data_IF_465371072577
#
_entry.id   IF_465371072577
#
_cell.length_a   1.000
_cell.length_b   1.000
_cell.length_c   1.000
_cell.angle_alpha   90.00
_cell.angle_beta   90.00
_cell.angle_gamma   90.00
#
_symmetry.space_group_name_H-M   'P 1'
#
loop_
_entity.id
_entity.type
_entity.pdbx_description
1 polymer ?
#
# COMPACT_ATOMS: atom_id res chain seq x y z
N UNK A 1 5.84 -19.70 64.32
CA UNK A 1 4.90 -18.50 64.54
C UNK A 1 3.84 -18.66 63.44
N UNK A 2 3.78 -18.62 62.19
CA UNK A 2 3.26 -18.52 61.10
C UNK A 2 2.57 -19.54 60.79
N UNK A 3 3.25 -21.11 60.89
CA UNK A 3 2.59 -21.85 60.59
C UNK A 3 1.45 -22.23 61.43
N UNK A 4 1.81 -22.31 62.60
CA UNK A 4 0.63 -22.31 63.77
C UNK A 4 -0.66 -21.57 63.65
N UNK A 5 -0.20 -20.33 63.49
CA UNK A 5 -1.80 -19.30 63.03
C UNK A 5 -2.58 -19.78 61.25
N UNK A 6 -1.54 -20.15 60.59
CA UNK A 6 -1.95 -20.47 59.01
C UNK A 6 -3.09 -22.12 59.21
N UNK A 7 -2.12 -23.10 60.07
CA UNK A 7 -3.15 -24.07 60.39
C UNK A 7 -4.83 -23.72 61.39
N UNK A 8 -4.61 -23.05 62.45
CA UNK A 8 -5.62 -22.76 62.74
C UNK A 8 -6.41 -21.84 62.33
N UNK A 9 -6.08 -21.00 61.08
CA UNK A 9 -7.14 -20.55 59.73
C UNK A 9 -7.62 -21.13 59.07
N UNK A 10 -6.88 -22.42 58.54
CA UNK A 10 -7.37 -23.05 57.47
C UNK A 10 -6.99 -22.89 56.34
N UNK A 11 -5.93 -21.79 56.72
CA UNK A 11 -5.02 -21.45 55.07
C UNK A 11 -3.77 -22.17 55.30
N UNK A 12 -3.25 -22.22 53.83
CA UNK A 12 -1.89 -22.82 53.66
C UNK A 12 -0.76 -21.63 53.64
N UNK A 13 0.15 -21.66 54.65
CA UNK A 13 1.13 -21.11 55.46
C UNK A 13 1.93 -20.44 54.65
N UNK A 14 1.98 -20.93 53.29
CA UNK A 14 2.63 -20.03 52.75
C UNK A 14 1.75 -18.67 51.78
N UNK A 15 0.52 -18.58 52.40
CA UNK A 15 -0.68 -17.72 51.40
C UNK A 15 -0.73 -16.76 52.72
N UNK A 16 -0.72 -17.29 53.59
CA UNK A 16 -0.64 -16.28 55.20
C UNK A 16 1.10 -15.76 54.76
N UNK A 17 1.64 -15.97 54.88
CA UNK A 17 3.55 -15.28 54.52
C UNK A 17 3.19 -14.34 53.21
N UNK A 18 2.38 -14.77 52.15
CA UNK A 18 2.27 -13.73 51.00
C UNK A 18 1.41 -12.58 51.29
N UNK A 19 0.54 -12.71 51.90
CA UNK A 19 -0.44 -11.35 52.58
C UNK A 19 0.06 -10.55 53.67
N UNK A 20 0.68 -11.32 54.71
CA UNK A 20 1.69 -10.22 55.37
C UNK A 20 2.53 -9.50 55.09
N UNK A 21 3.76 -10.37 53.71
CA UNK A 21 4.07 -9.00 53.10
C UNK A 21 3.49 -8.51 51.93
N UNK A 22 2.49 -8.26 51.48
CA UNK A 22 1.57 -7.45 50.50
C UNK A 22 1.20 -6.79 51.24
N UNK A 23 0.73 -7.00 52.87
CA UNK A 23 -0.02 -5.98 53.87
C UNK A 23 1.28 -4.68 54.40
N UNK A 24 2.40 -5.78 54.78
CA UNK A 24 4.00 -4.47 55.17
C UNK A 24 4.17 -4.02 53.57
N UNK A 25 4.05 -4.25 52.63
CA UNK A 25 4.43 -3.08 51.43
C UNK A 25 3.52 -2.42 50.84
N UNK A 26 2.29 -2.47 51.35
CA UNK A 26 1.15 -1.48 51.24
C UNK A 26 1.03 -0.54 52.18
N UNK A 27 1.89 -1.20 53.40
CA UNK A 27 2.20 0.15 54.59
C UNK A 27 3.43 1.22 54.39
N UNK A 28 4.21 0.59 53.14
CA UNK A 28 5.40 1.09 53.10
C UNK A 28 6.81 0.98 53.45
N UNK A 29 6.41 -0.39 54.22
CA UNK A 29 7.81 -0.85 55.32
C UNK A 29 8.22 -1.56 55.04
N UNK A 30 8.03 -2.07 53.22
CA UNK A 30 8.98 -2.93 52.55
C UNK A 30 8.72 -2.39 51.00
N UNK A 31 10.07 -2.30 50.62
CA UNK A 31 10.18 -1.95 49.25
C UNK A 31 10.63 -2.96 48.13
N UNK A 32 11.20 -3.93 48.13
CA UNK A 32 11.26 -5.09 47.63
C UNK A 32 10.53 -5.77 46.65
N UNK A 33 8.72 -5.00 46.87
CA UNK A 33 8.01 -5.88 46.03
C UNK A 33 6.81 -4.60 45.86
N UNK A 34 6.16 -4.27 44.70
CA UNK A 34 4.99 -3.07 44.43
C UNK A 34 3.61 -3.40 45.31
N UNK A 35 3.06 -2.21 45.98
CA UNK A 35 2.07 -2.10 46.76
C UNK A 35 0.74 -2.90 45.76
N UNK A 36 -0.50 -3.25 46.07
CA UNK A 36 -1.19 -3.78 45.43
C UNK A 36 -1.89 -2.74 44.65
N UNK A 37 -1.93 -1.67 44.71
CA UNK A 37 -2.50 -0.23 43.98
C UNK A 37 -1.24 -0.44 42.90
N UNK A 38 -0.14 -0.11 43.12
CA UNK A 38 0.59 0.06 42.06
C UNK A 38 0.82 -1.29 41.17
N UNK A 39 0.31 -2.86 41.61
CA UNK A 39 0.71 -3.68 41.15
C UNK A 39 -0.81 -3.64 39.91
N UNK A 40 -2.00 -3.49 40.25
CA UNK A 40 -2.82 -2.91 39.88
C UNK A 40 -2.97 -1.54 38.35
N UNK A 41 -2.24 -1.04 38.95
CA UNK A 41 -2.06 0.47 37.53
C UNK A 41 -0.46 -0.67 36.97
N UNK A 42 0.01 -1.11 37.40
CA UNK A 42 0.88 -1.72 35.99
C UNK A 42 0.09 -3.11 35.28
N UNK A 43 -0.72 -3.62 36.03
CA UNK A 43 -1.65 -3.95 35.17
C UNK A 43 -2.19 -3.53 34.11
N UNK A 44 -3.25 -2.20 34.59
CA UNK A 44 -3.89 -1.55 33.55
C UNK A 44 -3.36 -1.10 32.69
N UNK A 45 -1.48 -0.05 33.02
CA UNK A 45 -0.84 0.31 32.21
C UNK A 45 -0.01 -0.79 31.42
N UNK A 46 -0.14 -1.88 31.43
CA UNK A 46 0.72 -2.90 31.21
C UNK A 46 -0.36 -3.52 29.58
N UNK A 47 -1.85 -3.47 29.76
CA UNK A 47 -2.79 -3.44 29.10
C UNK A 47 -2.86 -2.53 27.81
N UNK A 48 -3.16 -1.24 28.81
CA UNK A 48 -3.35 -0.56 27.99
C UNK A 48 -2.33 -0.02 26.77
N UNK A 49 -0.83 -0.39 27.12
CA UNK A 49 -0.20 -0.35 26.37
C UNK A 49 -0.03 -1.45 25.55
N UNK A 50 -0.37 -2.80 25.40
CA UNK A 50 -0.47 -3.71 24.54
C UNK A 50 -1.61 -3.11 23.20
N UNK A 51 -2.95 -2.78 24.09
CA UNK A 51 -3.66 -2.42 23.22
C UNK A 51 -3.39 -1.26 22.27
N UNK A 52 -2.27 -0.20 22.42
CA UNK A 52 -1.81 0.94 22.15
C UNK A 52 -1.06 0.26 20.76
N UNK A 53 -0.03 -0.69 21.63
CA UNK A 53 0.93 -0.82 20.23
C UNK A 53 0.18 -2.51 19.41
N UNK A 54 -1.12 -2.90 19.70
CA UNK A 54 -1.97 -3.13 18.34
C UNK A 54 -2.61 -2.15 17.72
N UNK A 55 -3.16 -0.88 18.24
CA UNK A 55 -3.49 0.09 17.25
C UNK A 55 -2.06 0.36 16.08
N UNK A 56 -1.15 1.15 16.89
CA UNK A 56 0.05 1.23 15.92
C UNK A 56 0.36 0.70 14.98
N UNK A 57 0.06 -0.70 15.40
CA UNK A 57 0.62 -1.68 14.51
C UNK A 57 -0.42 -1.57 13.17
N UNK A 58 -1.81 -1.74 13.41
CA UNK A 58 -2.68 -1.26 12.43
C UNK A 58 -2.83 -0.24 12.07
N UNK A 59 -2.28 1.17 11.91
CA UNK A 59 -1.79 2.07 12.13
C UNK A 59 -0.62 2.27 10.59
N UNK A 60 0.63 1.20 10.92
CA UNK A 60 1.43 1.52 10.03
C UNK A 60 0.87 0.28 9.10
N UNK A 61 0.39 -0.93 9.45
CA UNK A 61 -0.12 -1.41 7.84
C UNK A 61 -1.10 -0.64 7.06
N UNK A 62 -1.83 0.27 7.46
CA UNK A 62 -3.10 1.29 7.21
C UNK A 62 -2.41 2.59 5.92
N UNK A 63 -0.78 2.69 6.70
CA UNK A 63 -0.39 4.29 6.41
C UNK A 63 0.42 3.56 4.50
N UNK A 64 0.44 2.48 4.19
CA UNK A 64 0.82 1.62 3.32
C UNK A 64 -0.44 1.94 2.23
N UNK A 65 -1.69 1.67 2.38
CA UNK A 65 -2.65 2.49 1.81
C UNK A 65 -3.41 3.73 1.44
N UNK A 66 -2.24 4.62 1.52
CA UNK A 66 -2.71 6.12 1.60
C UNK A 66 -3.95 6.83 1.86
N UNK A 67 -4.73 6.09 2.68
CA UNK A 67 -6.19 6.39 3.05
C UNK A 67 -6.33 8.20 3.18
N UNK A 68 -6.93 8.95 2.53
CA UNK A 68 -7.06 10.23 2.43
C UNK A 68 -7.95 10.77 2.81
N UNK A 69 -8.63 11.90 3.17
CA UNK A 69 -9.25 12.91 4.09
C UNK A 69 -10.49 11.85 4.04
N UNK A 70 -11.30 10.93 2.93
CA UNK A 70 -12.48 10.53 2.33
C UNK A 70 -12.10 9.11 1.92
N UNK A 71 -11.79 8.07 2.68
CA UNK A 71 -11.20 7.26 1.75
C UNK A 71 -12.05 6.50 0.73
N UNK A 72 -11.72 5.95 0.07
CA UNK A 72 -12.58 5.43 -0.67
C UNK A 72 -13.04 3.79 -0.56
N UNK A 73 -14.34 3.46 -0.52
CA UNK A 73 -15.03 2.30 0.25
C UNK A 73 -14.29 0.99 -0.88
N UNK A 74 -13.81 1.29 -1.72
CA UNK A 74 -12.90 -0.21 -2.24
C UNK A 74 -11.87 -0.14 -1.92
N UNK A 75 -10.76 0.93 -1.55
CA UNK A 75 -9.28 0.85 -0.65
C UNK A 75 -10.15 0.25 0.70
N UNK A 76 -10.84 0.81 1.22
CA UNK A 76 -11.36 0.71 2.78
C UNK A 76 -11.14 -1.33 2.45
N UNK A 77 -11.99 -1.67 1.75
CA UNK A 77 -12.44 -3.34 1.77
C UNK A 77 -11.81 -3.88 1.37
N UNK A 78 -10.48 -3.42 0.65
CA UNK A 78 -9.03 -3.93 0.21
C UNK A 78 -8.00 -4.30 1.63
N UNK A 79 -8.13 -2.80 2.44
CA UNK A 79 -7.21 -3.08 3.31
C UNK A 79 -7.22 -3.96 4.22
N UNK A 80 -9.18 -4.15 4.95
CA UNK A 80 -9.63 -5.07 5.61
C UNK A 80 -9.50 -6.18 5.23
N UNK A 81 -9.42 -6.82 3.95
CA UNK A 81 -9.41 -8.03 3.58
C UNK A 81 -8.06 -8.67 4.02
N UNK A 82 -7.06 -7.66 3.86
CA UNK A 82 -5.60 -7.94 3.99
C UNK A 82 -5.35 -8.18 5.23
N UNK A 83 -5.79 -7.16 6.13
CA UNK A 83 -5.40 -7.16 7.67
C UNK A 83 -6.71 -7.97 8.67
N UNK A 84 -7.64 -8.62 8.03
CA UNK A 84 -8.94 -9.60 8.99
C UNK A 84 -7.97 -10.52 9.82
N UNK A 85 -7.17 -11.48 8.70
CA UNK A 85 -6.34 -12.74 9.25
C UNK A 85 -5.91 -11.89 10.20
N UNK A 86 -4.85 -11.22 10.66
CA UNK A 86 -4.12 -10.78 11.71
C UNK A 86 -4.19 -10.16 13.08
N UNK A 87 -5.76 -9.53 12.69
CA UNK A 87 -6.18 -8.20 13.69
C UNK A 87 -7.34 -8.32 14.17
N UNK A 88 -8.45 -8.92 12.90
CA UNK A 88 -9.82 -9.32 13.09
C UNK A 88 -10.21 -8.16 12.91
N UNK A 89 -11.62 -7.73 12.10
CA UNK A 89 -12.12 -6.48 11.77
C UNK A 89 -12.40 -5.48 12.23
N UNK A 90 -13.28 -5.85 13.38
CA UNK A 90 -13.60 -4.89 14.30
C UNK A 90 -12.22 -3.87 14.81
N UNK A 91 -11.08 -4.40 15.61
CA UNK A 91 -10.46 -3.75 15.79
C UNK A 91 -9.29 -2.47 14.77
N UNK A 92 -9.49 -3.59 13.30
CA UNK A 92 -9.32 -2.34 12.36
C UNK A 92 -9.87 -1.19 11.84
N UNK A 93 -11.54 -1.62 12.34
CA UNK A 93 -12.40 -0.56 11.94
C UNK A 93 -11.98 0.60 12.97
N UNK A 94 -12.55 -0.24 14.11
CA UNK A 94 -11.77 0.95 15.39
C UNK A 94 -11.08 1.49 14.99
N UNK A 95 -9.98 1.71 15.04
CA UNK A 95 -8.79 2.43 14.47
C UNK A 95 -8.56 3.32 13.44
N UNK A 96 -9.46 2.82 12.39
CA UNK A 96 -9.75 3.52 11.27
C UNK A 96 -10.99 4.83 11.73
N UNK A 97 -11.48 5.19 12.66
CA UNK A 97 -12.87 5.37 13.02
C UNK A 97 -13.99 5.36 11.78
N UNK A 98 -13.94 4.02 11.83
CA UNK A 98 -14.98 3.76 10.46
C UNK A 98 -16.03 2.62 11.74
N UNK A 99 -17.71 2.89 11.36
CA UNK A 99 -18.31 2.08 12.22
C UNK A 99 -19.09 0.37 11.47
N UNK A 100 -18.90 -0.17 11.81
CA UNK A 100 -18.91 -1.53 11.69
C UNK A 100 -20.36 -1.37 10.43
N UNK A 101 -21.27 -0.94 10.62
CA UNK A 101 -22.67 -0.96 9.85
C UNK A 101 -21.76 -0.59 9.05
N UNK A 102 -21.59 0.78 8.63
CA UNK A 102 -20.84 1.57 7.64
C UNK A 102 -19.77 0.45 6.52
N UNK A 103 -19.22 -0.43 7.06
CA UNK A 103 -18.38 -1.31 6.00
C UNK A 103 -18.95 -2.24 5.69
N UNK A 104 -19.98 -3.00 6.29
CA UNK A 104 -20.41 -4.26 5.86
C UNK A 104 -21.74 -3.22 4.90
N UNK A 105 -22.06 -2.46 4.79
CA UNK A 105 -23.27 -1.55 3.79
C UNK A 105 -22.33 -0.95 2.51
N UNK A 106 -20.99 -0.98 2.51
CA UNK A 106 -19.91 -1.14 1.74
C UNK A 106 -20.03 -2.41 1.07
N UNK A 107 -19.65 -3.72 1.90
CA UNK A 107 -19.37 -4.80 1.00
C UNK A 107 -20.69 -5.38 1.23
N UNK A 108 -21.78 -4.87 1.37
CA UNK A 108 -23.33 -5.62 0.42
C UNK A 108 -23.04 -4.76 -0.86
N UNK A 109 -23.06 -3.23 -0.61
CA UNK A 109 -23.40 -2.46 -2.01
C UNK A 109 -22.23 -2.85 -3.35
N UNK A 110 -21.10 -3.36 -2.71
CA UNK A 110 -20.31 -4.45 -3.85
C UNK A 110 -20.95 -5.63 -4.15
N UNK A 111 -21.18 -6.63 -3.50
CA UNK A 111 -21.74 -7.65 -3.53
C UNK A 111 -22.83 -7.61 -4.51
N UNK A 112 -24.01 -6.24 -4.54
CA UNK A 112 -24.95 -5.74 -5.19
C UNK A 112 -25.24 -4.85 -5.78
N UNK A 113 -24.24 -4.99 -6.79
CA UNK A 113 -24.19 -3.89 -7.70
C UNK A 113 -25.67 -3.60 -8.36
N UNK A 114 -25.81 -1.90 -8.59
CA UNK A 114 -27.10 -1.50 -8.91
C UNK A 114 -27.37 -1.47 -10.10
N UNK A 115 -28.33 -1.65 -11.29
CA UNK A 115 -28.60 -2.22 -12.71
C UNK A 115 -27.86 -1.16 -13.32
N UNK A 116 -27.36 0.21 -12.78
CA UNK A 116 -26.87 1.13 -13.78
C UNK A 116 -25.20 1.00 -13.68
N UNK A 117 -24.37 0.24 -13.02
CA UNK A 117 -23.28 -0.50 -12.57
C UNK A 117 -22.85 -1.42 -13.15
N UNK A 118 -24.21 -2.33 -13.53
CA UNK A 118 -23.72 -3.66 -13.85
C UNK A 118 -23.77 -3.24 -15.76
N UNK A 119 -24.78 -2.11 -16.03
CA UNK A 119 -24.40 -1.48 -17.52
C UNK A 119 -22.93 -1.12 -17.61
N UNK A 120 -22.83 -0.01 -16.88
CA UNK A 120 -21.17 0.08 -16.63
C UNK A 120 -19.93 -0.75 -16.67
N UNK A 121 -20.50 -1.81 -15.90
CA UNK A 121 -19.06 -2.75 -16.17
C UNK A 121 -19.20 -3.39 -17.27
N UNK A 122 -20.59 -4.11 -18.00
CA UNK A 122 -20.32 -4.14 -19.64
C UNK A 122 -19.80 -3.66 -20.20
N UNK A 123 -20.56 -2.02 -20.19
CA UNK A 123 -19.76 -0.97 -21.59
C UNK A 123 -18.21 -0.37 -21.39
N UNK A 124 -17.89 -0.80 -20.00
CA UNK A 124 -16.21 -0.75 -19.62
C UNK A 124 -15.63 -2.29 -20.32
N UNK A 125 -16.33 -3.17 -20.29
CA UNK A 125 -15.85 -4.33 -20.81
C UNK A 125 -15.56 -4.58 -22.67
N UNK A 126 -16.58 -4.01 -23.13
CA UNK A 126 -16.89 -3.25 -24.98
C UNK A 126 -16.20 -2.20 -25.01
N UNK A 127 -15.51 -0.57 -23.91
CA UNK A 127 -14.89 0.06 -23.98
C UNK A 127 -13.37 -0.94 -24.32
N UNK A 128 -12.93 -1.74 -23.24
CA UNK A 128 -11.37 -2.06 -23.67
C UNK A 128 -11.52 -2.90 -24.82
N UNK A 129 -12.03 -3.90 -24.71
CA UNK A 129 -12.29 -4.80 -26.16
C UNK A 129 -11.74 -4.07 -27.59
N UNK A 130 -12.48 -2.87 -27.46
CA UNK A 130 -12.28 -1.38 -29.02
C UNK A 130 -11.14 -1.23 -29.21
N UNK A 131 -10.68 -0.79 -27.61
CA UNK A 131 -9.12 -0.04 -27.40
C UNK A 131 -7.79 -0.95 -27.53
N UNK A 132 -8.04 -2.32 -27.17
CA UNK A 132 -7.48 -3.25 -27.31
C UNK A 132 -7.01 -3.52 -28.46
N UNK A 133 -8.32 -3.70 -29.59
CA UNK A 133 -8.12 -4.67 -31.05
C UNK A 133 -7.63 -3.23 -31.69
N UNK A 134 -8.07 -2.01 -31.25
CA UNK A 134 -7.52 -0.67 -31.87
C UNK A 134 -5.79 -0.70 -32.03
N UNK A 135 -5.30 -1.25 -30.81
CA UNK A 135 -3.97 -1.25 -30.47
C UNK A 135 -3.41 -0.32 -29.54
N UNK A 136 -4.98 0.59 -28.76
CA UNK A 136 -4.28 1.28 -27.97
C UNK A 136 -4.29 2.58 -28.55
N UNK A 137 -4.36 2.85 -30.11
CA UNK A 137 -5.02 4.27 -30.29
C UNK A 137 -6.24 4.96 -30.63
N UNK A 138 -7.41 4.33 -30.27
CA UNK A 138 -8.53 4.83 -30.27
C UNK A 138 -8.27 5.49 -28.59
N UNK A 139 -8.58 6.73 -28.68
CA UNK A 139 -9.38 7.79 -27.53
C UNK A 139 -11.09 7.72 -27.65
N UNK A 140 -11.37 8.73 -26.31
CA UNK A 140 -12.69 8.48 -26.41
C UNK A 140 -13.85 8.79 -27.22
N UNK A 141 -13.60 9.67 -27.99
CA UNK A 141 -14.17 9.73 -29.92
C UNK A 141 -14.83 8.60 -30.52
N UNK A 142 -13.42 8.21 -30.75
CA UNK A 142 -13.10 6.97 -31.69
C UNK A 142 -13.85 5.50 -31.03
N UNK A 143 -13.65 5.31 -29.54
CA UNK A 143 -14.17 4.36 -28.99
C UNK A 143 -15.85 4.75 -28.88
N UNK A 144 -16.18 6.13 -28.88
CA UNK A 144 -17.93 6.01 -29.02
C UNK A 144 -18.41 5.77 -30.30
N UNK A 145 -17.45 6.46 -31.42
CA UNK A 145 -18.22 6.00 -33.07
C UNK A 145 -17.83 4.31 -32.93
N UNK A 146 -16.99 3.79 -32.83
CA UNK A 146 -16.95 2.17 -32.67
C UNK A 146 -18.23 1.85 -32.00
N UNK A 147 -18.07 2.14 -30.53
CA UNK A 147 -19.59 1.22 -29.92
C UNK A 147 -21.19 1.99 -30.36
N UNK A 148 -21.30 2.83 -31.06
CA UNK A 148 -22.52 3.00 -32.00
C UNK A 148 -22.73 2.57 -32.90
N UNK A 149 -20.80 2.02 -33.91
CA UNK A 149 -22.02 0.85 -35.22
C UNK A 149 -21.90 -0.39 -34.55
N UNK A 150 -21.95 -0.91 -33.38
CA UNK A 150 -22.09 -2.10 -32.17
C UNK A 150 -23.28 -1.77 -32.17
N UNK A 151 -24.13 -0.55 -32.59
CA UNK A 151 -25.18 -0.88 -31.83
C UNK A 151 -25.43 0.18 -29.84
N UNK A 152 -24.25 0.06 -29.78
CA UNK A 152 -24.29 0.14 -28.35
C UNK A 152 -24.60 2.26 -28.02
N UNK A 153 -25.93 2.70 -28.44
CA UNK A 153 -26.04 4.21 -28.17
C UNK A 153 -25.69 4.18 -26.29
N UNK A 154 -24.60 5.02 -26.17
CA UNK A 154 -24.41 5.68 -24.97
C UNK A 154 -23.50 6.71 -25.27
N UNK A 155 -23.77 8.21 -24.27
CA UNK A 155 -23.32 9.24 -24.32
C UNK A 155 -21.88 9.30 -24.86
N UNK A 156 -21.27 10.20 -25.00
CA UNK A 156 -19.78 10.06 -25.18
C UNK A 156 -18.70 10.49 -23.91
N UNK A 157 -19.93 11.41 -23.40
CA UNK A 157 -19.38 11.76 -21.76
C UNK A 157 -19.38 10.45 -20.48
N UNK A 158 -20.41 9.56 -21.13
CA UNK A 158 -20.53 8.52 -20.44
C UNK A 158 -19.06 7.75 -20.74
N UNK A 159 -18.62 7.57 -22.00
CA UNK A 159 -17.39 6.93 -22.41
C UNK A 159 -16.42 7.50 -21.44
N UNK A 160 -16.29 8.91 -21.53
CA UNK A 160 -15.17 9.52 -21.54
C UNK A 160 -14.91 9.32 -20.14
N UNK A 161 -15.88 9.48 -18.73
CA UNK A 161 -15.36 9.12 -17.61
C UNK A 161 -15.26 7.53 -16.90
N UNK A 162 -16.01 6.23 -18.08
CA UNK A 162 -15.70 5.10 -17.61
C UNK A 162 -13.75 4.36 -18.60
N UNK A 163 -13.80 5.28 -19.15
CA UNK A 163 -12.10 5.11 -19.54
C UNK A 163 -11.15 5.72 -18.78
N UNK A 164 -11.33 6.44 -18.62
CA UNK A 164 -10.71 7.32 -17.38
C UNK A 164 -10.89 6.95 -15.83
N UNK A 165 -11.49 6.61 -15.89
CA UNK A 165 -11.70 5.26 -14.72
C UNK A 165 -11.07 4.22 -14.52
N UNK A 166 -11.04 3.58 -15.37
CA UNK A 166 -10.48 1.58 -15.87
C UNK A 166 -9.28 2.09 -15.58
N UNK A 167 -8.39 3.14 -16.67
CA UNK A 167 -7.19 2.94 -16.50
C UNK A 167 -6.06 3.04 -15.26
N UNK A 168 -7.12 3.48 -13.99
CA UNK A 168 -6.81 3.00 -12.65
C UNK A 168 -6.00 1.61 -11.96
N UNK A 169 -6.88 0.65 -12.96
CA UNK A 169 -7.06 -0.76 -12.39
C UNK A 169 -6.23 -1.91 -12.55
N UNK A 170 -4.97 -1.25 -12.12
CA UNK A 170 -3.97 -2.19 -12.12
C UNK A 170 -3.23 -3.00 -13.25
N UNK A 171 -3.67 -2.43 -14.64
CA UNK A 171 -2.78 -2.25 -16.04
C UNK A 171 -1.86 -1.74 -15.68
N UNK A 172 -0.30 -2.48 -16.57
CA UNK A 172 0.51 -1.54 -16.64
C UNK A 172 0.41 -0.46 -17.63
N UNK A 173 0.81 0.61 -16.80
CA UNK A 173 0.59 2.05 -17.92
C UNK A 173 2.03 2.23 -18.21
N UNK A 174 2.31 2.35 -19.45
CA UNK A 174 3.13 2.97 -20.06
C UNK A 174 3.02 4.11 -20.57
N UNK A 175 3.64 5.44 -20.08
CA UNK A 175 3.63 6.92 -19.88
C UNK A 175 4.35 7.49 -21.04
N UNK A 176 3.76 8.11 -21.90
CA UNK A 176 4.71 8.59 -22.87
C UNK A 176 4.99 9.99 -23.24
N UNK A 177 5.49 11.07 -23.67
CA UNK A 177 5.24 11.94 -24.32
C UNK A 177 4.43 11.97 -25.75
N UNK A 178 4.29 12.87 -26.53
CA UNK A 178 3.35 13.03 -27.82
C UNK A 178 4.25 12.54 -28.93
N UNK A 179 5.53 12.65 -29.06
CA UNK A 179 6.39 12.00 -29.73
C UNK A 179 6.34 11.07 -31.31
N UNK A 180 6.43 11.50 -32.17
CA UNK A 180 5.84 10.56 -33.71
C UNK A 180 6.71 9.14 -33.65
N UNK A 181 7.62 9.14 -32.46
CA UNK A 181 7.83 7.56 -32.10
C UNK A 181 6.87 7.00 -31.55
N UNK A 182 6.54 7.53 -30.19
CA UNK A 182 5.59 7.18 -29.57
C UNK A 182 3.84 7.31 -29.64
N UNK A 183 3.26 7.92 -30.85
CA UNK A 183 1.89 8.06 -31.79
C UNK A 183 2.46 7.10 -32.88
N UNK A 184 3.40 6.36 -32.80
CA UNK A 184 3.56 5.28 -34.07
C UNK A 184 2.55 4.02 -34.08
N UNK A 185 1.78 3.86 -34.98
CA UNK A 185 1.05 2.44 -34.97
C UNK A 185 1.99 1.63 -34.32
N UNK A 186 3.31 0.76 -34.85
CA UNK A 186 4.20 0.57 -34.25
C UNK A 186 4.16 -0.16 -33.24
N UNK A 187 4.57 1.18 -32.47
CA UNK A 187 5.15 1.29 -30.76
C UNK A 187 2.79 0.93 -29.95
N UNK A 188 2.17 1.52 -30.57
CA UNK A 188 0.99 1.02 -29.88
C UNK A 188 0.70 -0.46 -30.14
N UNK A 189 1.29 -1.12 -31.04
CA UNK A 189 1.40 -2.21 -31.61
C UNK A 189 1.75 -3.20 -30.42
N UNK A 190 3.22 -2.72 -30.14
CA UNK A 190 3.90 -3.45 -29.38
C UNK A 190 3.49 -3.38 -28.10
N UNK A 191 3.09 -2.43 -27.83
CA UNK A 191 2.36 -2.42 -26.02
C UNK A 191 1.43 -3.04 -26.12
N UNK A 192 0.58 -3.06 -26.66
CA UNK A 192 -0.79 -3.74 -27.06
C UNK A 192 -0.06 -5.51 -26.66
N UNK A 193 0.83 -5.49 -27.79
CA UNK A 193 1.20 -7.44 -27.27
C UNK A 193 1.68 -7.62 -26.28
N UNK A 194 1.86 -6.50 -25.85
CA UNK A 194 2.83 -6.91 -23.95
C UNK A 194 1.53 -6.86 -22.85
N UNK A 195 0.34 -6.44 -23.23
CA UNK A 195 -0.46 -6.46 -22.39
C UNK A 195 -0.48 -4.98 -21.02
N UNK A 196 0.19 -3.68 -21.81
CA UNK A 196 0.53 -2.59 -21.44
C UNK A 196 -0.40 -1.63 -22.17
N UNK A 197 -1.01 -0.68 -21.12
CA UNK A 197 -1.76 0.02 -21.43
C UNK A 197 -0.86 1.55 -22.19
N UNK A 198 -1.31 2.34 -23.39
CA UNK A 198 -0.75 3.36 -22.80
C UNK A 198 -1.38 4.56 -23.00
N UNK A 199 -0.11 5.05 -22.39
CA UNK A 199 -0.93 6.61 -21.56
C UNK A 199 -0.15 7.66 -22.04
N UNK A 200 -1.06 8.38 -22.75
CA UNK A 200 -0.30 10.54 -23.10
C UNK A 200 -0.90 11.47 -21.89
N UNK A 201 -0.39 11.94 -21.21
CA UNK A 201 -0.68 12.99 -20.38
C UNK A 201 -1.79 14.27 -21.18
N UNK A 202 -2.63 14.79 -20.28
CA UNK A 202 -3.25 15.76 -20.98
C UNK A 202 -2.87 16.80 -21.78
N UNK A 203 -3.08 17.57 -22.68
CA UNK A 203 -2.87 18.99 -23.20
C UNK A 203 -2.12 19.90 -22.16
N UNK A 204 -0.33 20.17 -22.04
CA UNK A 204 -0.65 20.87 -20.74
C UNK A 204 -0.29 20.51 -19.34
N UNK A 205 -0.15 19.02 -18.95
CA UNK A 205 0.13 18.83 -18.05
C UNK A 205 1.35 18.27 -17.71
N UNK A 206 2.02 19.11 -17.48
CA UNK A 206 3.61 18.88 -17.07
C UNK A 206 4.19 17.93 -16.42
N UNK A 207 3.47 17.74 -15.34
CA UNK A 207 3.52 16.99 -14.06
C UNK A 207 4.28 15.23 -14.38
N UNK A 208 3.31 14.74 -14.93
CA UNK A 208 3.78 13.17 -15.32
C UNK A 208 4.94 13.13 -15.85
N UNK A 209 5.58 14.39 -16.73
CA UNK A 209 6.96 14.47 -17.44
C UNK A 209 8.31 14.88 -16.56
N UNK A 210 7.77 15.43 -15.32
CA UNK A 210 9.04 16.31 -14.66
C UNK A 210 10.01 15.34 -13.91
N UNK A 211 9.49 14.36 -14.01
CA UNK A 211 10.27 13.61 -13.26
C UNK A 211 11.32 12.77 -14.19
N UNK A 212 11.09 12.30 -15.39
CA UNK A 212 11.80 11.80 -16.31
C UNK A 212 12.38 12.99 -17.03
N UNK A 213 12.46 14.72 -17.11
CA UNK A 213 12.61 15.78 -17.53
C UNK A 213 14.28 16.12 -16.76
N UNK A 214 13.60 15.68 -14.97
CA UNK A 214 15.13 15.82 -13.78
C UNK A 214 15.97 14.93 -14.36
N UNK A 215 15.89 13.81 -14.23
CA UNK A 215 16.64 12.44 -14.63
C UNK A 215 17.43 12.82 -16.35
N UNK A 216 16.53 12.79 -17.08
CA UNK A 216 17.57 13.61 -18.48
C UNK A 216 18.46 14.89 -18.30
N UNK A 217 17.92 15.97 -17.47
CA UNK A 217 18.68 17.31 -17.26
C UNK A 217 19.66 16.88 -16.48
N UNK A 218 19.76 15.54 -15.34
CA UNK A 218 20.82 15.31 -14.38
C UNK A 218 21.83 14.72 -15.79
N UNK A 219 21.22 13.64 -16.44
CA UNK A 219 22.15 12.57 -17.31
C UNK A 219 23.03 13.82 -18.29
N UNK A 220 22.35 14.51 -18.87
CA UNK A 220 23.01 15.40 -19.51
C UNK A 220 24.16 16.02 -19.07
N UNK A 221 24.04 17.11 -17.89
CA UNK A 221 24.71 17.70 -17.31
C UNK A 221 25.83 16.67 -16.62
N UNK A 222 25.52 15.81 -16.10
CA UNK A 222 27.15 14.96 -15.48
C UNK A 222 27.69 14.17 -16.49
N UNK A 223 27.15 13.39 -17.52
CA UNK A 223 27.62 12.56 -18.08
C UNK A 223 27.55 13.34 -19.68
N UNK A 224 26.86 13.96 -20.46
CA UNK A 224 26.71 14.07 -21.84
C UNK A 224 27.64 15.19 -21.94
N UNK A 225 27.45 16.51 -21.52
CA UNK A 225 28.12 17.68 -21.59
C UNK A 225 29.61 17.98 -21.13
N UNK A 226 30.27 16.63 -20.53
CA UNK A 226 31.08 17.00 -20.02
C UNK A 226 32.12 15.68 -20.81
N UNK A 227 31.91 14.81 -21.79
CA UNK A 227 32.20 14.03 -22.49
C UNK A 227 32.32 14.01 -23.98
N UNK A 228 33.48 13.69 -24.61
CA UNK A 228 32.72 13.41 -26.22
C UNK A 228 33.70 11.99 -26.55
N UNK A 229 32.97 11.74 -27.19
CA UNK A 229 32.64 10.26 -27.52
C UNK A 229 33.08 10.05 -29.27
N UNK A 230 34.05 9.12 -29.72
CA UNK A 230 34.66 8.82 -30.89
C UNK A 230 33.46 7.85 -31.73
N UNK A 231 32.87 6.90 -31.27
CA UNK A 231 31.68 6.28 -31.64
C UNK A 231 30.19 6.21 -31.05
N UNK A 232 29.96 5.41 -31.49
CA UNK A 232 28.04 5.46 -31.32
C UNK A 232 28.15 4.57 -29.49
N UNK A 233 28.83 3.18 -29.88
CA UNK A 233 29.34 2.44 -29.18
C UNK A 233 29.39 2.89 -27.78
N UNK A 234 30.80 3.66 -28.03
CA UNK A 234 31.43 4.18 -26.67
C UNK A 234 30.44 5.21 -25.66
N UNK A 235 29.34 5.84 -26.55
CA UNK A 235 28.51 6.61 -25.97
C UNK A 235 27.81 5.90 -25.32
N UNK A 236 27.02 4.87 -26.18
CA UNK A 236 26.07 3.57 -25.60
C UNK A 236 26.50 2.92 -24.36
N UNK A 237 27.86 2.73 -23.98
CA UNK A 237 28.50 1.74 -22.93
C UNK A 237 28.53 2.83 -22.25
N UNK A 238 28.77 4.08 -22.26
CA UNK A 238 29.11 4.84 -20.93
C UNK A 238 27.54 5.53 -20.57
N UNK A 239 26.65 5.59 -21.23
CA UNK A 239 25.12 5.59 -20.99
C UNK A 239 24.54 4.70 -20.13
N UNK A 240 25.02 3.49 -20.76
CA UNK A 240 24.17 2.77 -19.71
C UNK A 240 25.02 2.02 -18.57
N UNK A 241 26.51 2.12 -18.57
CA UNK A 241 27.24 2.21 -17.30
C UNK A 241 26.77 3.42 -16.51
N UNK A 242 26.63 4.33 -16.86
CA UNK A 242 26.25 5.57 -16.21
C UNK A 242 24.58 5.55 -15.29
N UNK A 243 23.81 4.58 -15.99
CA UNK A 243 22.26 4.49 -15.58
C UNK A 243 22.33 3.33 -14.63
N UNK A 244 23.01 2.21 -14.80
CA UNK A 244 23.18 1.04 -14.25
C UNK A 244 24.10 0.90 -12.85
N UNK A 245 25.32 1.27 -12.96
CA UNK A 245 26.25 1.12 -12.37
C UNK A 245 26.37 2.15 -11.06
N UNK A 246 25.48 3.19 -11.37
CA UNK A 246 26.36 4.96 -10.53
C UNK A 246 24.62 4.95 -10.23
N UNK A 247 23.89 5.40 -11.64
CA UNK A 247 22.32 6.05 -11.40
C UNK A 247 21.53 5.57 -9.92
N UNK A 248 21.58 4.17 -10.04
CA UNK A 248 20.24 3.19 -9.85
C UNK A 248 20.71 2.57 -9.15
N UNK A 249 22.16 2.15 -8.82
CA UNK A 249 22.71 1.84 -7.89
C UNK A 249 23.41 2.35 -6.79
N UNK A 250 23.96 3.25 -6.94
CA UNK A 250 24.76 4.43 -6.26
C UNK A 250 24.24 5.77 -5.77
N UNK A 251 23.47 6.40 -6.77
CA UNK A 251 22.90 7.85 -6.59
C UNK A 251 22.03 7.96 -5.40
N UNK A 252 22.67 8.94 -4.02
CA UNK A 252 22.30 9.05 -2.98
C UNK A 252 20.80 10.39 -3.29
N UNK A 253 19.13 10.24 -3.50
CA UNK A 253 19.59 10.91 -3.43
C UNK A 253 17.97 11.92 -1.74
N UNK A 254 17.74 13.00 -2.13
CA UNK A 254 17.37 13.25 -0.34
C UNK A 254 16.03 13.12 -0.61
N UNK A 255 15.04 13.67 -1.18
CA UNK A 255 13.91 13.06 -1.90
C UNK A 255 13.17 11.74 -1.45
N UNK A 256 14.47 10.64 -1.65
CA UNK A 256 14.13 8.96 -1.46
C UNK A 256 14.65 9.18 0.20
N UNK A 257 14.84 9.25 0.66
CA UNK A 257 14.87 9.34 2.43
C UNK A 257 16.55 9.01 2.35
N UNK A 258 17.77 9.69 1.58
CA UNK A 258 19.29 9.39 1.36
C UNK A 258 19.27 7.97 0.95
N UNK A 259 18.35 7.47 -0.04
CA UNK A 259 18.91 6.19 -0.74
C UNK A 259 18.98 6.02 -2.18
N UNK A 260 19.66 4.95 -3.00
CA UNK A 260 19.76 5.16 -4.24
C UNK A 260 18.25 4.74 -4.63
N UNK A 261 18.00 4.71 -5.80
CA UNK A 261 17.08 4.47 -6.97
C UNK A 261 16.60 3.03 -6.22
N UNK A 262 17.66 2.13 -6.44
CA UNK A 262 17.57 0.68 -6.29
C UNK A 262 17.42 0.03 -4.75
N UNK A 263 17.67 0.83 -4.15
CA UNK A 263 17.90 0.38 -3.00
C UNK A 263 15.95 0.81 -1.72
N UNK A 264 15.89 2.26 -2.36
CA UNK A 264 14.12 2.47 -2.42
C UNK A 264 13.38 1.82 -2.97
N UNK A 265 13.59 1.03 -3.89
CA UNK A 265 12.83 0.18 -4.80
C UNK A 265 12.95 -1.22 -3.73
N UNK A 266 14.11 -1.46 -3.73
CA UNK A 266 13.91 -2.62 -2.86
C UNK A 266 13.29 -2.72 -1.62
N UNK A 267 13.58 -1.73 -0.78
CA UNK A 267 12.76 -1.65 0.08
C UNK A 267 11.27 -1.40 0.07
N UNK A 268 11.05 -0.68 -0.84
CA UNK A 268 9.47 -1.19 -1.05
C UNK A 268 8.97 -1.89 -1.42
N UNK A 269 9.75 -2.93 -2.45
CA UNK A 269 8.92 -4.25 -2.47
C UNK A 269 9.23 -5.09 -1.47
N UNK A 270 10.26 -5.32 -0.76
CA UNK A 270 10.19 -6.14 0.67
C UNK A 270 9.19 -5.60 1.36
N UNK A 271 8.37 -4.40 1.50
CA UNK A 271 7.62 -4.21 2.63
C UNK A 271 5.94 -4.47 1.89
N UNK A 272 6.18 -5.22 0.86
CA UNK A 272 5.15 -5.24 -0.11
C UNK A 272 5.11 -6.80 -0.03
N UNK A 273 6.43 -7.68 0.02
CA UNK A 273 6.84 -8.92 0.00
C UNK A 273 6.92 -9.68 1.09
N UNK A 274 6.80 -9.31 2.38
CA UNK A 274 6.47 -9.89 3.05
C UNK A 274 5.37 -10.74 3.59
N UNK A 275 4.75 -11.96 3.55
CA UNK A 275 4.13 -12.50 4.22
C UNK A 275 4.65 -12.50 5.50
N UNK A 276 4.05 -12.36 6.76
CA UNK A 276 4.59 -12.63 8.47
C UNK A 276 4.03 -14.34 8.03
N UNK A 277 5.04 -15.43 7.61
CA UNK A 277 5.27 -16.75 7.62
C UNK A 277 6.21 -16.63 8.82
N UNK A 278 6.09 -16.59 9.91
CA UNK A 278 6.49 -17.35 11.37
C UNK A 278 6.87 -18.49 11.08
N UNK A 279 7.89 -19.19 11.08
CA UNK A 279 7.99 -20.78 12.02
C UNK A 279 8.58 -20.67 12.96
N UNK A 280 7.76 -20.63 14.45
CA UNK A 280 8.13 -20.83 15.74
C UNK A 280 8.27 -22.13 15.59
N UNK A 281 9.71 -22.97 15.93
CA UNK A 281 9.90 -24.14 16.07
C UNK A 281 9.92 -24.70 17.49
N UNK A 282 8.62 -25.69 17.86
CA UNK A 282 8.56 -25.99 19.45
C UNK A 282 9.75 -26.42 20.25
N UNK A 283 10.81 -25.69 20.69
CA UNK A 283 12.02 -26.08 21.65
C UNK A 283 11.12 -26.05 23.05
N UNK A 284 11.25 -27.55 23.27
CA UNK A 284 11.55 -28.21 24.30
C UNK A 284 10.44 -28.13 25.91
N UNK A 285 9.66 -28.54 25.77
CA UNK A 285 9.30 -28.75 27.20
C UNK A 285 11.02 -30.11 27.87
N UNK A 286 11.08 -29.76 29.02
CA UNK A 286 11.85 -30.51 30.16
C UNK A 286 11.85 -29.42 31.23
#
# INVERSE_FOLDING_TARGET
MIRRLAEQLGVHHEALRNWIRQDEADRGERNDRPTTSESEELCRLRRENAELKRANEILKAASAFRLGTRPDPATVVKLVTRLRGRFGVEPILRVLGIASSTYYGWVQRQANPAPRQRQDKELVAEIVDIHTTSGGTYGSPRVHATLRRRGIRVSRKRVERLMRGHERDGQLIHHSDRGSTYTSIRFAQRLADNGILPSMGSVGDSYDNALMENFFSTLKIELVYRNSWRTRDEAENAIFSYIDAWYNTQRIQKELGWLSPDEYEAAWHTDQLEPSIIPASPTGAR
#
